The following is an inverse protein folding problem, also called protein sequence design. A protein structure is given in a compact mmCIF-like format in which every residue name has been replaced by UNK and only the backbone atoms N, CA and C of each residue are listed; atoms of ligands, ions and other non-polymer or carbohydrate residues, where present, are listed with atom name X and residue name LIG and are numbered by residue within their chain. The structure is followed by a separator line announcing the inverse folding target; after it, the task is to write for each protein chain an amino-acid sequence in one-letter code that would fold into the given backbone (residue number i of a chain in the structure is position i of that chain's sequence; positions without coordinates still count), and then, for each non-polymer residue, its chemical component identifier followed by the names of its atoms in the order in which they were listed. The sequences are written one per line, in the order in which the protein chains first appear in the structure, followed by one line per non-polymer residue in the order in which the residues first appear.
data_IF_970618831262
#
_entry.id   IF_970618831262
#
_cell.length_a   1.000
_cell.length_b   1.000
_cell.length_c   1.000
_cell.angle_alpha   90.00
_cell.angle_beta   90.00
_cell.angle_gamma   90.00
#
_symmetry.space_group_name_H-M   'P 1'
#
loop_
_entity.id
_entity.type
_entity.pdbx_description
1 polymer ?
#
# COMPACT_ATOMS: atom_id res chain seq x y z
N UNK A 1 -38.41 4.55 31.92
CA UNK A 1 -40.32 4.46 30.92
C UNK A 1 -41.11 3.96 32.41
N UNK A 2 -42.12 5.36 32.24
CA UNK A 2 -43.20 5.41 33.21
C UNK A 2 -44.24 4.93 33.15
N UNK A 3 -44.51 4.58 32.46
CA UNK A 3 -45.41 3.11 32.43
C UNK A 3 -45.76 2.30 30.57
N UNK A 4 -46.37 0.99 30.64
CA UNK A 4 -46.35 0.01 29.94
C UNK A 4 -48.15 -0.01 29.31
N UNK A 5 -49.32 0.66 30.13
CA UNK A 5 -50.50 0.76 29.86
C UNK A 5 -51.16 2.23 30.55
N UNK A 6 -50.93 3.50 29.45
CA UNK A 6 -50.17 3.47 28.54
C UNK A 6 -48.63 3.15 27.88
N UNK A 7 -48.09 3.35 27.10
CA UNK A 7 -46.89 3.19 27.13
C UNK A 7 -45.87 4.88 27.25
N UNK A 8 -45.12 4.51 28.46
CA UNK A 8 -44.91 6.43 28.53
C UNK A 8 -43.58 6.11 28.74
N UNK A 9 -43.27 7.25 27.97
CA UNK A 9 -41.05 7.55 28.10
C UNK A 9 -40.97 8.68 28.80
N UNK A 10 -40.24 8.67 29.99
CA UNK A 10 -39.43 9.90 30.71
C UNK A 10 -38.47 10.40 29.22
N UNK A 11 -38.85 11.94 29.44
CA UNK A 11 -38.14 12.20 28.57
C UNK A 11 -37.18 13.74 29.07
N UNK A 12 -36.30 13.84 28.76
CA UNK A 12 -35.23 15.50 29.26
C UNK A 12 -36.02 16.26 30.29
N UNK A 13 -37.18 16.70 28.94
CA UNK A 13 -38.55 17.84 29.73
C UNK A 13 -39.70 16.66 29.34
N UNK A 14 -40.19 16.55 30.47
CA UNK A 14 -41.90 15.66 30.26
C UNK A 14 -41.88 14.70 30.26
N UNK A 15 -43.20 13.79 29.49
CA UNK A 15 -43.37 12.35 28.87
C UNK A 15 -43.73 12.31 27.57
N UNK A 16 -43.37 11.41 27.17
CA UNK A 16 -43.79 10.70 25.79
C UNK A 16 -45.13 9.96 25.92
N UNK A 17 -45.79 9.47 25.44
CA UNK A 17 -46.85 8.85 25.01
C UNK A 17 -46.77 8.17 23.96
N UNK A 18 -46.51 6.85 23.60
CA UNK A 18 -46.14 6.14 22.37
C UNK A 18 -48.11 5.61 22.43
N UNK A 19 -48.80 6.33 21.62
CA UNK A 19 -49.79 5.93 21.60
C UNK A 19 -50.09 4.55 20.27
N UNK A 20 -48.88 4.27 19.16
CA UNK A 20 -48.71 2.92 18.49
C UNK A 20 -47.43 2.95 17.77
N UNK A 21 -46.88 2.04 17.65
CA UNK A 21 -45.60 1.26 17.03
C UNK A 21 -45.69 0.18 16.54
N UNK A 22 -44.44 -0.31 16.03
CA UNK A 22 -44.21 -1.54 15.06
C UNK A 22 -42.97 -1.59 15.66
N UNK A 23 -42.92 -3.59 15.57
CA UNK A 23 -41.48 -4.17 16.19
C UNK A 23 -40.52 -4.27 14.69
N UNK A 24 -39.85 -5.21 15.11
CA UNK A 24 -38.68 -5.33 13.51
C UNK A 24 -39.84 -6.55 12.60
N UNK A 25 -41.21 -7.09 12.96
CA UNK A 25 -41.79 -7.67 11.93
C UNK A 25 -42.67 -6.91 11.19
N UNK A 26 -42.47 -5.93 11.24
CA UNK A 26 -43.39 -4.91 10.58
C UNK A 26 -44.59 -4.36 11.07
N UNK A 27 -45.47 -4.75 12.09
CA UNK A 27 -47.02 -5.26 12.00
C UNK A 27 -47.03 -3.83 13.19
N UNK A 28 -47.86 -2.66 12.80
CA UNK A 28 -48.12 -1.14 13.42
C UNK A 28 -49.15 -2.14 14.93
N UNK A 29 -49.14 -1.66 16.41
CA UNK A 29 -49.52 -1.96 17.12
C UNK A 29 -49.95 -0.93 17.94
N UNK A 30 -50.53 -1.10 19.29
CA UNK A 30 -50.94 0.21 20.08
C UNK A 30 -49.55 0.02 20.80
N UNK A 31 -49.62 0.99 21.68
CA UNK A 31 -47.99 1.15 22.46
C UNK A 31 -48.14 0.10 23.70
N UNK A 32 -49.26 -0.18 24.03
CA UNK A 32 -49.28 -1.14 25.47
C UNK A 32 -49.22 -2.87 25.11
N UNK A 33 -49.60 -3.07 23.60
CA UNK A 33 -49.19 -4.11 22.93
C UNK A 33 -47.83 -4.31 22.40
N UNK A 34 -47.26 -2.97 21.83
CA UNK A 34 -45.96 -2.73 21.90
C UNK A 34 -44.75 -2.92 22.98
N UNK A 35 -45.74 -2.94 24.18
CA UNK A 35 -44.69 -2.91 25.23
C UNK A 35 -44.76 -4.00 26.06
N UNK A 36 -45.74 -4.76 25.53
CA UNK A 36 -45.75 -6.17 25.86
C UNK A 36 -44.89 -7.11 24.99
N UNK A 37 -44.83 -6.89 23.99
CA UNK A 37 -44.09 -8.03 22.61
C UNK A 37 -43.13 -7.33 22.58
N UNK A 38 -42.56 -6.43 22.97
CA UNK A 38 -41.28 -5.77 23.18
C UNK A 38 -40.07 -5.95 24.75
N UNK A 39 -41.06 -6.84 25.91
CA UNK A 39 -40.86 -6.81 26.80
C UNK A 39 -39.89 -6.03 27.60
N UNK A 40 -41.33 -4.83 27.20
CA UNK A 40 -40.73 -3.39 28.24
C UNK A 40 -41.84 -3.65 29.29
N UNK A 41 -41.10 -3.59 30.55
CA UNK A 41 -41.87 -3.01 32.03
C UNK A 41 -41.28 -1.82 32.90
N UNK A 42 -41.90 -1.25 33.40
CA UNK A 42 -42.26 -0.35 34.30
C UNK A 42 -40.56 0.07 34.67
N UNK A 43 -39.60 1.47 34.91
CA UNK A 43 -38.58 1.80 35.47
C UNK A 43 -37.27 0.91 34.74
N UNK A 44 -37.43 1.13 33.75
CA UNK A 44 -36.11 0.50 32.71
C UNK A 44 -35.72 1.45 31.98
N UNK A 45 -34.54 1.98 31.67
CA UNK A 45 -34.67 2.76 30.48
C UNK A 45 -34.08 2.45 29.17
N UNK A 46 -34.34 2.75 28.47
CA UNK A 46 -34.14 2.44 26.71
C UNK A 46 -32.66 3.21 26.59
N UNK A 47 -31.31 2.20 26.82
CA UNK A 47 -29.70 2.88 26.45
C UNK A 47 -29.82 2.03 25.45
N UNK A 48 -29.28 2.86 24.42
CA UNK A 48 -28.40 1.94 23.14
C UNK A 48 -27.69 1.41 23.92
N UNK A 49 -27.56 -0.11 23.16
CA UNK A 49 -26.80 -1.37 24.21
C UNK A 49 -25.69 -0.84 24.24
N UNK A 50 -24.60 -1.15 25.30
CA UNK A 50 -23.93 -0.80 25.89
C UNK A 50 -22.82 -0.79 24.85
N UNK A 51 -22.36 0.06 24.32
CA UNK A 51 -21.13 0.28 23.61
C UNK A 51 -19.78 0.38 24.35
N UNK A 52 -19.77 -0.50 25.40
CA UNK A 52 -18.89 -0.92 26.28
C UNK A 52 -18.62 -2.48 25.83
N UNK A 53 -18.77 -2.83 24.47
CA UNK A 53 -17.91 -4.01 24.24
C UNK A 53 -16.90 -3.01 23.50
N UNK A 54 -15.54 -3.05 24.04
CA UNK A 54 -14.08 -2.58 23.88
C UNK A 54 -14.12 -2.64 22.20
N UNK A 55 -14.42 -1.58 21.37
CA UNK A 55 -14.49 -1.72 19.74
C UNK A 55 -13.56 -2.42 19.39
N UNK A 56 -13.61 -3.98 19.23
CA UNK A 56 -12.52 -4.87 18.78
C UNK A 56 -11.38 -3.76 17.82
N UNK A 57 -10.14 -3.90 18.15
CA UNK A 57 -9.23 -3.28 17.47
C UNK A 57 -9.51 -3.82 15.78
N UNK A 58 -9.28 -3.36 14.80
CA UNK A 58 -9.07 -3.76 13.56
C UNK A 58 -8.14 -4.39 13.10
N UNK A 59 -7.88 -5.71 12.91
CA UNK A 59 -6.98 -6.08 12.70
C UNK A 59 -6.69 -6.54 11.18
N UNK A 60 -5.31 -6.09 11.33
CA UNK A 60 -4.69 -5.44 9.65
C UNK A 60 -3.28 -6.87 9.68
N UNK A 61 -3.72 -7.23 8.42
CA UNK A 61 -2.79 -8.79 8.27
C UNK A 61 -1.57 -7.86 7.39
N UNK A 62 -0.91 -7.68 7.11
CA UNK A 62 0.32 -7.52 5.67
C UNK A 62 1.03 -8.63 5.36
N UNK A 63 1.49 -8.85 4.20
CA UNK A 63 2.14 -10.38 4.06
C UNK A 63 2.94 -9.31 3.41
N UNK A 64 4.29 -10.09 3.83
CA UNK A 64 5.49 -8.88 2.98
C UNK A 64 5.98 -7.97 4.22
N UNK A 65 5.46 -8.17 5.44
CA UNK A 65 5.59 -6.91 6.15
C UNK A 65 7.12 -6.34 6.74
N UNK A 66 8.12 -6.91 6.31
CA UNK A 66 9.85 -6.51 6.47
C UNK A 66 10.05 -5.60 5.03
N UNK A 67 9.44 -5.32 4.00
CA UNK A 67 9.54 -4.62 3.04
C UNK A 67 9.10 -3.28 3.21
N UNK A 68 9.59 -2.26 2.15
CA UNK A 68 9.54 -0.36 2.40
C UNK A 68 8.52 -0.01 2.82
N UNK A 69 7.41 -0.73 2.25
CA UNK A 69 5.63 -0.32 2.63
C UNK A 69 5.41 -0.94 3.97
N UNK A 70 5.40 -2.55 4.24
CA UNK A 70 5.35 -2.93 5.78
C UNK A 70 6.10 -2.53 6.93
N UNK A 71 7.19 -2.03 6.22
CA UNK A 71 7.80 -1.22 7.96
C UNK A 71 7.10 -0.09 7.94
N UNK A 72 7.08 1.02 6.97
CA UNK A 72 6.41 2.41 7.22
C UNK A 72 5.04 2.07 7.51
N UNK A 73 4.31 1.29 7.05
CA UNK A 73 2.78 1.47 7.48
C UNK A 73 2.67 0.40 8.75
N UNK A 74 3.22 0.08 9.13
CA UNK A 74 3.02 -0.37 10.49
C UNK A 74 3.61 0.33 11.47
N UNK A 75 4.26 1.33 11.66
CA UNK A 75 4.49 2.49 12.15
C UNK A 75 3.81 3.29 12.53
N UNK A 76 2.92 3.52 10.57
CA UNK A 76 1.44 4.42 11.22
C UNK A 76 0.66 3.78 11.83
N UNK A 77 0.29 2.82 11.62
CA UNK A 77 -0.80 1.79 11.77
C UNK A 77 -0.68 1.65 13.74
N UNK A 78 0.78 1.44 14.07
CA UNK A 78 0.70 1.19 15.75
C UNK A 78 0.55 2.68 16.56
N UNK A 79 0.97 4.37 16.00
CA UNK A 79 0.72 5.39 16.18
C UNK A 79 -1.01 5.17 16.52
N UNK A 80 -2.04 4.84 16.02
CA UNK A 80 -3.10 4.53 16.52
C UNK A 80 -3.48 3.38 17.60
N UNK A 81 -4.25 3.29 18.73
CA UNK A 81 -4.80 2.50 19.29
C UNK A 81 -5.76 1.63 18.29
N UNK A 82 -6.28 1.72 17.60
CA UNK A 82 -7.62 0.94 16.94
C UNK A 82 -6.94 -0.10 15.89
N UNK A 83 -5.23 -0.36 16.28
CA UNK A 83 -5.55 -1.28 15.22
C UNK A 83 -4.26 -2.19 15.77
N UNK A 84 -4.32 -3.60 15.18
CA UNK A 84 -3.66 -4.43 15.76
C UNK A 84 -3.41 -5.41 14.01
N UNK A 85 -1.64 -5.58 14.48
CA UNK A 85 -1.55 -5.60 13.53
C UNK A 85 -0.25 -7.04 13.24
N UNK A 86 -0.93 -7.76 12.11
CA UNK A 86 -0.56 -9.32 11.78
C UNK A 86 0.77 -9.27 10.99
N UNK A 87 1.98 -9.41 10.78
CA UNK A 87 2.89 -9.63 10.07
C UNK A 87 3.53 -10.80 9.80
N UNK A 88 3.50 -10.89 8.15
CA UNK A 88 4.30 -12.12 7.57
C UNK A 88 5.21 -11.88 6.83
N UNK A 89 6.48 -12.39 7.87
CA UNK A 89 7.40 -12.01 6.02
C UNK A 89 8.60 -13.55 6.16
N UNK A 90 9.65 -13.38 5.50
CA UNK A 90 10.98 -14.66 5.56
C UNK A 90 12.05 -13.94 6.57
N UNK A 91 11.50 -12.43 6.58
CA UNK A 91 12.74 -11.86 7.61
C UNK A 91 11.96 -10.92 8.77
N UNK A 92 13.00 -10.31 9.68
CA UNK A 92 12.17 -9.46 10.59
C UNK A 92 13.34 -7.81 10.70
N UNK A 93 14.65 -8.12 10.28
CA UNK A 93 15.82 -7.37 10.17
C UNK A 93 14.98 -5.47 10.31
N UNK A 94 14.38 -5.39 9.32
CA UNK A 94 13.36 -3.93 9.30
C UNK A 94 12.18 -3.43 9.74
N UNK A 95 11.75 -4.57 10.80
CA UNK A 95 10.79 -4.53 11.21
C UNK A 95 11.02 -4.69 13.00
N UNK A 96 12.19 -5.25 13.26
CA UNK A 96 12.48 -5.48 14.59
C UNK A 96 12.39 -4.89 15.53
N UNK A 97 11.85 -3.52 15.54
CA UNK A 97 11.90 -1.84 16.34
C UNK A 97 10.46 -2.67 16.77
N UNK A 98 9.14 -2.91 15.98
CA UNK A 98 8.07 -3.07 16.36
C UNK A 98 8.29 -4.84 17.15
N UNK A 99 8.70 -6.05 17.37
CA UNK A 99 8.76 -6.83 17.70
C UNK A 99 8.18 -7.17 19.60
N UNK A 100 8.42 -6.04 20.01
CA UNK A 100 8.20 -5.96 21.66
C UNK A 100 6.50 -4.93 21.44
N UNK A 101 6.27 -4.55 20.63
CA UNK A 101 5.02 -3.80 20.59
C UNK A 101 3.74 -5.05 20.75
N UNK A 102 2.89 -4.77 22.13
CA UNK A 102 1.91 -5.67 22.14
C UNK A 102 0.71 -6.00 21.18
N UNK A 103 0.78 -4.86 20.51
CA UNK A 103 -0.23 -4.67 19.21
C UNK A 103 0.41 -5.51 17.74
N UNK A 104 1.81 -5.88 17.74
CA UNK A 104 1.95 -6.09 16.82
C UNK A 104 2.96 -7.32 16.90
N UNK A 105 2.11 -8.24 16.25
CA UNK A 105 2.16 -10.00 15.89
C UNK A 105 3.05 -10.70 14.74
N UNK A 106 4.04 -10.81 14.83
CA UNK A 106 5.22 -11.33 13.59
C UNK A 106 5.41 -12.59 13.33
N UNK A 107 5.13 -13.28 12.74
CA UNK A 107 5.51 -14.57 12.00
C UNK A 107 6.41 -14.35 10.53
N UNK A 108 7.48 -15.44 10.96
CA UNK A 108 8.09 -15.65 9.81
C UNK A 108 7.80 -16.59 8.72
N UNK A 109 7.50 -16.61 7.88
CA UNK A 109 6.88 -17.54 6.63
C UNK A 109 6.97 -17.40 5.34
N UNK A 110 7.27 -17.75 4.18
CA UNK A 110 6.82 -17.15 2.97
C UNK A 110 5.66 -18.31 2.47
N UNK A 111 5.27 -17.12 1.61
CA UNK A 111 3.76 -17.53 1.04
C UNK A 111 3.60 -18.43 -0.37
N UNK A 112 4.46 -18.72 -0.28
CA UNK A 112 5.04 -20.39 -1.36
C UNK A 112 5.02 -21.20 -0.43
N UNK A 113 4.82 -21.70 0.69
CA UNK A 113 5.08 -22.66 1.45
C UNK A 113 3.76 -22.92 2.90
N UNK A 114 3.74 -21.20 3.39
CA UNK A 114 2.78 -21.83 4.44
C UNK A 114 1.31 -21.70 4.27
N UNK A 115 0.58 -21.86 3.29
CA UNK A 115 -0.59 -21.58 3.33
C UNK A 115 -1.59 -21.90 4.13
N UNK A 116 -1.71 -23.03 5.03
CA UNK A 116 -2.74 -23.21 6.14
C UNK A 116 -2.53 -21.94 7.09
N UNK A 117 -1.51 -21.39 7.64
CA UNK A 117 -1.39 -20.16 7.99
C UNK A 117 -1.58 -18.62 7.58
N UNK A 118 -1.43 -18.54 6.44
CA UNK A 118 -2.38 -17.29 5.51
C UNK A 118 -3.74 -17.66 5.19
N UNK A 119 -4.24 -18.60 5.26
CA UNK A 119 -5.46 -18.73 5.19
C UNK A 119 -6.02 -18.95 6.52
N UNK A 120 -5.64 -19.00 7.59
CA UNK A 120 -6.05 -19.00 8.79
C UNK A 120 -6.14 -17.85 9.53
N UNK A 121 -4.96 -16.66 9.19
CA UNK A 121 -4.58 -15.16 9.51
C UNK A 121 -5.81 -14.44 8.96
N UNK A 122 -6.13 -14.85 7.52
CA UNK A 122 -7.00 -14.16 6.25
C UNK A 122 -8.36 -14.04 7.19
N UNK A 123 -8.84 -15.31 7.66
CA UNK A 123 -9.90 -15.48 8.40
C UNK A 123 -9.80 -14.87 9.43
N UNK A 124 -8.93 -14.82 10.06
CA UNK A 124 -8.92 -13.92 11.57
C UNK A 124 -8.68 -12.35 11.20
N UNK A 125 -8.03 -12.27 10.46
CA UNK A 125 -8.05 -10.83 10.09
C UNK A 125 -9.47 -9.64 9.68
N UNK A 126 -9.33 -8.33 9.64
CA UNK A 126 -10.31 -7.70 9.10
C UNK A 126 -9.88 -7.14 7.62
N UNK A 127 -8.77 -6.59 7.31
CA UNK A 127 -8.20 -6.14 6.30
C UNK A 127 -6.98 -6.86 5.91
N UNK A 128 -6.32 -7.27 4.77
CA UNK A 128 -5.53 -8.31 4.21
C UNK A 128 -4.63 -7.10 3.60
N UNK A 129 -3.62 -6.76 3.27
CA UNK A 129 -2.69 -6.28 2.45
C UNK A 129 -1.60 -7.21 1.79
N UNK A 130 -1.74 -7.71 0.79
CA UNK A 130 -0.54 -8.48 0.15
C UNK A 130 0.66 -8.09 -0.79
N UNK A 131 1.86 -7.53 0.19
CA UNK A 131 2.90 -6.54 -0.10
C UNK A 131 3.78 -7.49 -0.89
N UNK A 132 3.53 -8.79 -0.77
CA UNK A 132 4.69 -9.87 -1.69
C UNK A 132 4.24 -10.08 -2.76
N UNK A 133 5.91 -9.31 -3.72
CA UNK A 133 6.02 -9.25 -5.43
C UNK A 133 7.35 -9.13 -5.45
N UNK A 134 7.78 -9.78 -6.60
CA UNK A 134 9.37 -8.98 -7.35
C UNK A 134 8.61 -7.85 -7.94
N UNK A 135 9.40 -6.91 -7.38
CA UNK A 135 8.88 -5.32 -8.12
C UNK A 135 10.08 -4.64 -8.81
N UNK A 136 11.21 -5.68 -9.68
CA UNK A 136 12.22 -5.23 -10.30
C UNK A 136 12.65 -5.57 -11.46
N UNK A 137 12.83 -4.67 -12.20
CA UNK A 137 13.07 -4.71 -14.15
C UNK A 137 13.73 -5.61 -14.67
N UNK A 138 14.81 -6.21 -13.79
CA UNK A 138 15.85 -7.12 -14.48
C UNK A 138 15.21 -8.29 -14.44
N UNK A 139 14.50 -8.18 -12.96
CA UNK A 139 14.19 -9.72 -13.27
C UNK A 139 12.69 -9.94 -13.95
N UNK A 140 12.08 -9.16 -14.63
CA UNK A 140 11.03 -9.40 -15.38
C UNK A 140 11.54 -10.28 -16.83
N UNK A 141 12.93 -9.90 -16.95
CA UNK A 141 13.72 -10.50 -18.39
C UNK A 141 14.80 -11.46 -17.89
N UNK A 142 15.32 -11.73 -16.50
CA UNK A 142 15.81 -12.65 -16.27
C UNK A 142 15.44 -13.90 -15.45
N UNK A 143 14.17 -13.77 -14.67
CA UNK A 143 13.36 -14.48 -14.22
C UNK A 143 11.76 -14.57 -14.35
N UNK A 144 11.65 -14.51 -15.71
CA UNK A 144 9.61 -14.30 -15.94
C UNK A 144 8.91 -14.99 -15.00
N UNK A 145 9.03 -16.02 -15.15
CA UNK A 145 8.33 -17.64 -14.54
C UNK A 145 8.09 -17.21 -13.25
N UNK A 146 9.27 -17.02 -12.50
CA UNK A 146 9.40 -16.89 -11.18
C UNK A 146 8.50 -15.77 -10.54
N UNK A 147 8.65 -14.51 -11.51
CA UNK A 147 7.69 -13.20 -11.05
C UNK A 147 6.29 -13.59 -11.44
N UNK A 148 5.81 -14.29 -12.94
CA UNK A 148 4.78 -14.59 -12.74
C UNK A 148 4.28 -15.35 -11.83
N UNK A 149 4.61 -16.68 -11.29
CA UNK A 149 4.62 -17.29 -10.09
C UNK A 149 4.25 -16.78 -8.68
N UNK A 150 5.20 -15.67 -8.36
CA UNK A 150 5.10 -14.84 -7.09
C UNK A 150 3.96 -13.59 -7.32
N UNK A 151 3.82 -12.96 -8.35
CA UNK A 151 3.09 -11.77 -8.24
C UNK A 151 1.87 -12.17 -9.02
N UNK A 152 1.39 -13.27 -9.32
CA UNK A 152 0.27 -13.58 -10.34
C UNK A 152 -0.19 -14.66 -9.44
N UNK A 153 -0.26 -16.29 -9.49
CA UNK A 153 -0.57 -17.42 -8.72
C UNK A 153 -0.42 -17.38 -7.54
N UNK A 154 0.28 -16.69 -6.32
CA UNK A 154 0.64 -16.92 -5.02
C UNK A 154 -0.68 -15.63 -4.67
N UNK A 155 -0.54 -14.69 -5.26
CA UNK A 155 -1.30 -13.33 -5.18
C UNK A 155 -2.79 -13.77 -5.27
N UNK A 156 -3.23 -14.42 -6.63
CA UNK A 156 -4.42 -15.12 -6.81
C UNK A 156 -5.20 -16.10 -5.47
N UNK A 157 -4.20 -16.85 -4.62
CA UNK A 157 -4.62 -17.48 -3.66
C UNK A 157 -5.36 -17.06 -2.65
N UNK A 158 -4.72 -15.41 -2.48
CA UNK A 158 -4.80 -14.55 -1.59
C UNK A 158 -5.93 -13.78 -1.70
N UNK A 159 -6.37 -13.49 -2.76
CA UNK A 159 -7.71 -12.77 -3.27
C UNK A 159 -8.82 -14.04 -2.79
N UNK A 160 -8.33 -15.07 -3.52
CA UNK A 160 -9.49 -15.92 -2.95
C UNK A 160 -9.50 -16.47 -1.68
N UNK A 161 -8.93 -16.68 -0.95
CA UNK A 161 -8.81 -16.32 0.70
C UNK A 161 -9.58 -15.07 0.80
N UNK A 162 -9.68 -14.11 0.49
CA UNK A 162 -10.29 -12.97 1.03
C UNK A 162 -11.76 -12.51 0.29
N UNK A 163 -11.94 -13.61 -0.72
CA UNK A 163 -13.14 -13.94 -1.66
C UNK A 163 -13.98 -15.10 -0.41
N UNK A 164 -14.07 -16.25 -0.29
CA UNK A 164 -13.69 -17.10 0.81
C UNK A 164 -14.42 -16.66 1.92
N UNK A 165 -13.75 -15.99 2.73
CA UNK A 165 -13.77 -15.81 4.00
C UNK A 165 -14.14 -14.18 4.15
N UNK A 166 -15.04 -13.29 3.11
CA UNK A 166 -15.54 -12.14 3.06
C UNK A 166 -14.57 -10.96 4.11
N UNK A 167 -13.43 -11.39 3.46
CA UNK A 167 -12.63 -10.24 3.96
C UNK A 167 -12.11 -8.69 2.91
N UNK A 168 -11.59 -7.74 3.45
CA UNK A 168 -11.30 -6.65 3.23
C UNK A 168 -10.07 -6.73 2.54
N UNK A 169 -9.66 -6.53 1.15
CA UNK A 169 -8.47 -6.24 0.44
C UNK A 169 -8.07 -4.93 0.01
N UNK A 170 -7.36 -5.00 0.36
CA UNK A 170 -5.99 -3.77 0.11
C UNK A 170 -5.01 -4.20 -0.90
N UNK A 171 -5.24 -4.21 -2.18
CA UNK A 171 -4.58 -4.70 -3.15
C UNK A 171 -3.29 -3.65 -3.68
N UNK A 172 -2.11 -3.81 -3.96
CA UNK A 172 -1.12 -3.06 -4.55
C UNK A 172 -1.42 -3.83 -5.80
N UNK A 173 -1.95 -2.80 -6.67
CA UNK A 173 -1.66 -2.70 -8.46
C UNK A 173 -0.02 -1.45 -7.89
N UNK A 174 -0.02 -1.47 -9.54
CA UNK A 174 1.02 -1.07 -9.97
C UNK A 174 1.00 0.21 -10.75
N UNK A 175 1.76 1.19 -10.73
CA UNK A 175 1.75 2.00 -11.78
C UNK A 175 2.38 1.97 -13.49
N UNK A 176 2.84 0.21 -13.50
CA UNK A 176 2.98 -0.36 -14.42
C UNK A 176 2.09 -0.67 -15.35
N UNK A 177 0.93 -0.86 -14.74
CA UNK A 177 -0.05 -1.38 -15.74
C UNK A 177 -0.92 -0.16 -16.55
N UNK A 178 -0.54 1.13 -16.62
CA UNK A 178 -0.44 1.94 -17.39
C UNK A 178 0.47 1.67 -19.07
N UNK A 179 1.69 0.99 -18.64
CA UNK A 179 2.47 0.85 -19.57
C UNK A 179 2.98 2.48 -20.46
N UNK A 180 2.80 2.01 -21.56
CA UNK A 180 2.90 3.07 -22.02
C UNK A 180 1.61 3.97 -22.73
N UNK A 181 1.46 4.34 -21.71
CA UNK A 181 0.13 5.51 -21.88
C UNK A 181 0.46 6.52 -22.57
N UNK A 182 -0.37 7.19 -23.82
CA UNK A 182 -0.40 8.39 -24.32
C UNK A 182 -1.13 9.69 -23.20
N UNK A 183 -1.30 9.24 -22.24
CA UNK A 183 -2.16 10.33 -21.87
C UNK A 183 -1.11 11.12 -20.76
N UNK A 184 -1.21 12.76 -20.85
CA UNK A 184 -0.17 13.50 -19.97
C UNK A 184 -0.50 12.97 -18.37
N UNK A 185 -1.71 12.68 -17.92
CA UNK A 185 -2.04 12.23 -16.55
C UNK A 185 -2.19 10.81 -16.76
N UNK A 186 -2.28 9.75 -16.35
CA UNK A 186 -2.83 8.32 -15.97
C UNK A 186 -3.56 8.16 -14.99
N UNK A 187 -5.37 8.31 -15.68
CA UNK A 187 -6.35 8.56 -14.90
C UNK A 187 -6.86 6.96 -14.60
N UNK A 188 -6.81 6.49 -13.56
CA UNK A 188 -7.20 5.17 -12.93
C UNK A 188 -8.83 4.57 -13.48
N UNK A 189 -9.37 5.31 -14.04
CA UNK A 189 -10.67 5.08 -14.76
C UNK A 189 -10.92 5.33 -16.42
N UNK A 190 -9.97 6.05 -16.79
CA UNK A 190 -10.22 6.47 -18.13
C UNK A 190 -8.69 5.90 -18.81
N UNK A 191 -7.74 5.96 -18.61
CA UNK A 191 -6.67 6.15 -19.27
C UNK A 191 -6.82 4.55 -19.67
N UNK A 192 -6.18 3.84 -21.12
CA UNK A 192 -5.89 2.77 -22.03
C UNK A 192 -4.45 2.58 -21.09
N UNK A 193 -4.62 1.30 -21.19
CA UNK A 193 -3.37 0.11 -20.50
C UNK A 193 -2.71 -0.01 -21.82
N UNK A 194 -1.33 0.24 -21.73
CA UNK A 194 -0.91 0.02 -23.48
C UNK A 194 0.75 -0.64 -23.14
N UNK A 195 0.86 -2.11 -23.57
CA UNK A 195 2.10 -2.51 -23.45
C UNK A 195 2.44 -2.91 -24.74
N UNK A 196 4.09 -3.57 -24.43
CA UNK A 196 4.36 -4.01 -26.05
C UNK A 196 4.08 -5.14 -26.33
N UNK A 197 4.54 -5.71 -27.88
CA UNK A 197 4.58 -6.95 -28.09
C UNK A 197 5.24 -8.23 -27.38
N UNK A 198 4.48 -9.28 -27.69
CA UNK A 198 4.69 -10.56 -26.56
C UNK A 198 6.25 -10.88 -26.58
N UNK A 199 7.20 -10.31 -27.47
CA UNK A 199 8.40 -10.76 -27.75
C UNK A 199 9.51 -9.57 -26.55
N UNK A 200 8.60 -8.71 -26.19
CA UNK A 200 8.92 -7.99 -25.41
C UNK A 200 8.48 -8.25 -23.79
N UNK A 201 9.14 -9.09 -23.30
CA UNK A 201 9.09 -9.99 -21.96
C UNK A 201 8.96 -8.71 -20.71
N UNK A 202 9.34 -7.62 -20.67
CA UNK A 202 9.52 -6.76 -19.88
C UNK A 202 8.19 -6.23 -18.95
N UNK A 203 6.96 -6.57 -19.82
CA UNK A 203 5.58 -6.03 -20.08
C UNK A 203 4.82 -7.63 -19.21
N UNK A 204 5.49 -8.72 -19.06
CA UNK A 204 4.95 -9.59 -17.91
C UNK A 204 4.65 -9.47 -16.54
N UNK A 205 5.38 -8.63 -16.26
CA UNK A 205 4.62 -7.77 -14.84
C UNK A 205 3.62 -7.30 -15.07
N UNK A 206 3.68 -6.14 -15.46
CA UNK A 206 2.42 -5.29 -15.84
C UNK A 206 1.50 -5.65 -16.43
N UNK A 207 1.01 -6.63 -17.18
CA UNK A 207 0.00 -7.34 -17.71
C UNK A 207 -0.34 -8.52 -16.50
N UNK A 208 0.55 -9.19 -15.61
CA UNK A 208 0.39 -10.09 -14.61
C UNK A 208 -0.59 -8.74 -13.29
N UNK A 209 0.01 -8.22 -13.17
CA UNK A 209 -0.92 -6.99 -12.38
C UNK A 209 -2.24 -6.48 -12.74
N UNK A 210 -2.19 -6.37 -13.94
CA UNK A 210 -3.29 -5.84 -14.59
C UNK A 210 -4.72 -6.87 -14.64
N UNK A 211 -4.24 -8.08 -14.80
CA UNK A 211 -5.14 -9.67 -15.10
C UNK A 211 -5.19 -9.61 -13.51
N UNK A 212 -4.81 -9.50 -12.42
CA UNK A 212 -5.21 -9.82 -10.82
C UNK A 212 -5.93 -8.21 -10.89
N UNK A 213 -5.28 -7.55 -11.50
CA UNK A 213 -6.66 -6.34 -10.86
C UNK A 213 -8.21 -6.27 -11.47
N UNK A 214 -8.19 -6.70 -12.84
CA UNK A 214 -9.77 -7.81 -13.68
C UNK A 214 -10.56 -8.75 -12.76
N UNK A 215 -9.36 -9.36 -12.13
CA UNK A 215 -9.97 -10.57 -11.13
C UNK A 215 -10.54 -9.94 -9.94
N UNK A 216 -10.16 -9.21 -9.45
CA UNK A 216 -10.67 -8.65 -7.90
C UNK A 216 -11.36 -7.84 -8.52
N UNK A 217 -11.46 -7.05 -9.43
CA UNK A 217 -12.96 -6.12 -9.74
C UNK A 217 -14.26 -7.38 -10.56
N UNK A 218 -13.84 -8.38 -10.63
CA UNK A 218 -14.76 -9.33 -10.96
C UNK A 218 -15.25 -10.01 -9.95
N UNK A 219 -14.25 -10.52 -8.93
CA UNK A 219 -14.85 -10.47 -7.41
C UNK A 219 -15.90 -9.80 -6.82
N UNK A 220 -15.05 -8.51 -7.26
CA UNK A 220 -16.13 -7.47 -6.02
C UNK A 220 -17.43 -6.89 -6.80
N UNK A 221 -17.41 -7.43 -7.95
CA UNK A 221 -18.96 -6.67 -9.24
C UNK A 221 -19.64 -8.38 -9.04
N UNK A 222 -18.77 -9.92 -8.78
CA UNK A 222 -20.18 -11.02 -8.86
C UNK A 222 -20.38 -11.76 -7.54
N UNK A 223 -19.18 -11.59 -6.37
CA UNK A 223 -19.35 -11.74 -5.12
C UNK A 223 -19.11 -11.31 -3.94
N UNK A 224 -19.20 -9.96 -4.32
CA UNK A 224 -19.11 -8.96 -3.16
C UNK A 224 -17.74 -8.78 -2.49
N UNK A 225 -16.67 -9.13 -3.21
CA UNK A 225 -15.79 -8.26 -2.44
C UNK A 225 -15.58 -7.25 -1.93
N UNK A 226 -15.33 -6.86 -1.13
CA UNK A 226 -14.65 -5.49 -0.84
C UNK A 226 -12.94 -4.97 -0.88
N UNK A 227 -12.55 -4.29 -2.07
CA UNK A 227 -11.81 -4.02 -2.51
C UNK A 227 -11.24 -2.85 -2.52
N UNK A 228 -10.12 -2.66 -2.58
CA UNK A 228 -9.12 -1.18 -2.97
C UNK A 228 -8.25 -1.64 -3.88
N UNK A 229 -7.79 -1.01 -4.77
CA UNK A 229 -6.23 -1.23 -5.74
C UNK A 229 -5.81 0.23 -5.39
N UNK A 230 -4.68 -0.19 -4.85
CA UNK A 230 -4.09 1.17 -5.49
C UNK A 230 -2.71 1.32 -5.81
N UNK A 231 -2.30 2.35 -6.66
CA UNK A 231 -1.14 2.43 -7.79
C UNK A 231 -0.13 3.58 -7.03
N UNK A 232 1.11 2.94 -6.61
CA UNK A 232 1.78 3.22 -6.44
C UNK A 232 3.03 4.08 -7.33
N UNK A 233 3.37 5.37 -7.60
CA UNK A 233 4.58 6.09 -8.39
C UNK A 233 5.96 6.51 -7.53
N UNK A 234 6.23 5.35 -8.00
CA UNK A 234 8.17 5.50 -7.40
C UNK A 234 8.06 6.03 -6.07
N UNK A 235 7.37 5.65 -4.90
CA UNK A 235 7.66 5.98 -3.55
C UNK A 235 9.33 5.84 -3.13
N UNK A 236 9.64 6.26 -2.89
CA UNK A 236 11.14 6.13 -2.02
C UNK A 236 10.90 7.17 -0.48
N UNK A 237 12.21 6.39 0.12
CA UNK A 237 12.42 7.25 1.58
C UNK A 237 13.42 6.34 1.88
N UNK A 238 13.50 6.72 3.54
CA UNK A 238 14.38 5.80 4.33
C UNK A 238 14.10 3.94 4.09
N UNK A 239 14.89 3.03 4.18
CA UNK A 239 14.52 1.94 4.11
C UNK A 239 14.18 0.96 2.34
N UNK A 240 14.40 2.34 1.42
CA UNK A 240 13.62 1.49 0.50
C UNK A 240 14.16 0.21 -0.36
N UNK A 241 14.92 0.12 -0.28
CA UNK A 241 15.57 -1.25 -0.86
C UNK A 241 17.50 -1.51 -0.11
N UNK A 242 17.99 -2.68 0.42
CA UNK A 242 18.72 -3.00 0.99
C UNK A 242 19.74 -3.21 -0.40
N UNK A 243 21.23 -2.22 -0.31
CA UNK A 243 21.72 -2.14 -0.84
C UNK A 243 22.51 -3.19 -1.47
N UNK A 244 22.69 -4.53 -0.73
CA UNK A 244 23.09 -5.41 -1.61
C UNK A 244 22.32 -5.96 -2.60
N UNK A 245 20.79 -5.94 -2.50
CA UNK A 245 20.00 -6.15 -3.52
C UNK A 245 20.34 -5.09 -4.72
N UNK A 246 21.14 -4.05 -4.47
CA UNK A 246 21.33 -3.33 -5.67
C UNK A 246 22.47 -3.45 -6.13
N UNK A 247 23.19 -4.37 -5.97
CA UNK A 247 24.28 -5.04 -6.21
C UNK A 247 24.27 -6.05 -7.65
N UNK A 248 23.04 -6.60 -7.54
CA UNK A 248 22.87 -7.71 -7.98
C UNK A 248 21.54 -6.91 -9.35
N UNK A 249 22.12 -5.68 -9.48
CA UNK A 249 21.05 -4.97 -10.40
C UNK A 249 19.34 -4.99 -9.67
N UNK A 250 19.36 -5.32 -8.92
CA UNK A 250 17.54 -5.86 -8.37
C UNK A 250 17.26 -4.59 -7.52
N UNK A 251 17.64 -3.86 -7.36
CA UNK A 251 16.76 -2.65 -7.20
C UNK A 251 16.69 -1.85 -7.90
N UNK A 252 15.97 -0.28 -7.09
CA UNK A 252 14.95 0.55 -7.91
C UNK A 252 15.63 1.61 -8.32
N UNK A 253 15.74 2.33 -9.26
CA UNK A 253 16.24 3.40 -9.55
C UNK A 253 16.95 4.41 -8.81
N UNK A 254 16.22 4.81 -7.81
CA UNK A 254 17.27 6.03 -6.90
C UNK A 254 18.15 4.91 -5.82
N UNK A 255 17.85 3.62 -5.58
CA UNK A 255 18.86 2.80 -4.67
C UNK A 255 20.43 2.51 -5.41
N UNK A 256 19.69 2.53 -6.58
CA UNK A 256 21.17 2.08 -7.53
C UNK A 256 21.90 3.21 -7.86
N UNK A 257 21.22 4.60 -7.79
CA UNK A 257 22.15 5.86 -7.96
C UNK A 257 22.67 6.12 -6.69
N UNK A 258 22.38 5.76 -5.41
CA UNK A 258 23.22 5.84 -4.21
C UNK A 258 24.12 5.16 -3.98
N UNK A 259 23.65 3.93 -4.77
CA UNK A 259 24.93 2.75 -4.18
C UNK A 259 26.08 3.15 -5.55
N UNK A 260 25.91 3.78 -6.73
CA UNK A 260 26.98 4.22 -7.19
C UNK A 260 27.99 5.00 -6.56
N UNK A 261 26.85 6.16 -5.84
CA UNK A 261 27.82 7.26 -5.24
C UNK A 261 28.34 6.73 -4.07
N UNK A 262 27.56 5.95 -3.35
CA UNK A 262 28.82 4.88 -2.00
C UNK A 262 29.65 4.18 -2.72
N UNK A 263 29.79 3.56 -4.03
CA UNK A 263 30.78 2.09 -4.48
C UNK A 263 31.72 3.06 -4.75
N UNK A 264 31.87 4.45 -5.16
CA UNK A 264 32.61 5.42 -6.40
C UNK A 264 32.41 4.43 -8.09
N UNK A 265 30.81 4.05 -8.20
CA UNK A 265 30.71 3.66 -9.55
C UNK A 265 30.24 4.16 -10.12
N UNK A 266 30.18 4.67 -11.73
CA UNK A 266 29.92 5.87 -12.77
C UNK A 266 28.30 5.36 -12.96
N UNK A 267 27.01 6.26 -12.52
CA UNK A 267 25.87 6.34 -12.50
C UNK A 267 25.88 6.35 -14.05
N UNK A 268 24.90 4.86 -14.39
CA UNK A 268 24.83 4.44 -15.77
C UNK A 268 23.34 5.10 -16.00
N UNK A 269 23.09 5.89 -17.14
CA UNK A 269 21.68 6.74 -17.38
C UNK A 269 21.50 6.05 -19.13
N UNK A 270 20.19 5.21 -18.88
CA UNK A 270 19.78 4.23 -20.08
C UNK A 270 19.35 5.12 -20.86
N UNK A 271 19.74 5.18 -21.85
CA UNK A 271 19.63 5.69 -23.61
C UNK A 271 19.42 7.57 -22.91
N UNK A 272 20.00 7.69 -22.50
CA UNK A 272 20.80 9.00 -21.77
C UNK A 272 19.85 9.64 -20.46
N UNK A 273 19.11 8.98 -20.23
CA UNK A 273 18.18 9.33 -19.33
C UNK A 273 17.29 10.13 -18.66
N UNK A 274 16.41 10.42 -19.89
CA UNK A 274 15.74 11.38 -20.40
C UNK A 274 14.46 11.21 -19.74
N UNK A 275 14.32 9.79 -19.37
CA UNK A 275 12.42 9.33 -19.57
C UNK A 275 12.12 10.16 -17.79
N UNK A 276 11.06 10.24 -17.75
CA UNK A 276 10.50 10.82 -16.55
C UNK A 276 10.02 10.21 -15.96
N UNK A 277 10.03 10.54 -14.58
CA UNK A 277 8.91 10.24 -13.58
C UNK A 277 8.51 10.51 -12.43
N UNK A 278 7.36 10.18 -11.88
CA UNK A 278 7.12 11.09 -10.74
C UNK A 278 7.46 10.64 -9.53
N UNK A 279 7.97 11.20 -8.73
CA UNK A 279 8.63 10.78 -7.37
C UNK A 279 8.02 11.39 -5.84
N UNK A 280 7.78 9.80 -5.36
CA UNK A 280 6.67 10.17 -3.93
C UNK A 280 7.10 9.69 -2.78
N UNK A 281 7.38 10.82 -1.31
CA UNK A 281 8.39 10.72 -0.77
C UNK A 281 7.06 9.61 0.18
N UNK A 282 7.73 8.46 1.16
CA UNK A 282 7.02 7.49 1.81
C UNK A 282 6.09 8.11 2.68
N UNK A 283 6.36 9.09 3.30
CA UNK A 283 5.50 9.59 4.14
C UNK A 283 4.45 10.33 3.57
N UNK A 284 4.27 10.69 2.45
CA UNK A 284 3.10 10.90 2.03
C UNK A 284 2.23 9.97 1.23
N UNK A 285 3.00 9.10 0.78
CA UNK A 285 2.27 7.87 0.41
C UNK A 285 1.17 6.60 1.11
N UNK A 286 2.09 6.69 2.31
CA UNK A 286 1.92 5.89 3.24
C UNK A 286 0.61 6.32 4.35
N UNK A 287 0.87 8.22 4.43
CA UNK A 287 -0.50 8.93 4.80
C UNK A 287 -1.72 8.55 3.90
N UNK A 288 -1.37 8.26 2.25
CA UNK A 288 -2.44 8.13 1.53
C UNK A 288 -3.14 6.70 1.84
N UNK A 289 -2.54 5.49 1.72
CA UNK A 289 -2.27 4.23 2.33
C UNK A 289 -2.95 4.08 3.89
N UNK A 290 -3.08 4.26 5.00
CA UNK A 290 -3.60 5.06 5.86
C UNK A 290 -4.94 5.01 6.16
N UNK A 291 -5.12 6.32 5.04
CA UNK A 291 -6.30 6.69 4.72
C UNK A 291 -7.14 5.88 3.91
N UNK A 292 -7.10 4.52 2.89
CA UNK A 292 -7.43 3.77 2.67
C UNK A 292 -7.66 2.49 3.35
N UNK A 293 -7.29 2.49 4.57
CA UNK A 293 -7.15 1.17 5.52
C UNK A 293 -8.49 1.81 6.13
N UNK A 294 -8.15 3.32 6.80
CA UNK A 294 -9.74 4.36 7.81
C UNK A 294 -11.24 4.10 6.90
N UNK A 295 -10.96 3.65 5.62
CA UNK A 295 -12.11 4.04 4.15
C UNK A 295 -13.15 4.21 5.26
N UNK A 296 -13.26 5.61 5.38
CA UNK A 296 -14.29 7.02 6.36
C UNK A 296 -14.96 6.65 5.09
N UNK A 297 -16.58 6.56 5.94
CA UNK A 297 -17.73 6.11 5.05
C UNK A 297 -17.75 5.41 4.46
N UNK A 298 -16.86 4.51 4.06
CA UNK A 298 -16.49 3.12 2.75
C UNK A 298 -16.36 3.87 1.28
N UNK A 299 -15.95 5.09 1.15
CA UNK A 299 -15.35 5.63 0.05
C UNK A 299 -14.67 5.06 -0.88
N UNK A 300 -13.66 4.37 -0.12
CA UNK A 300 -12.72 3.51 -1.18
C UNK A 300 -13.14 2.00 -1.34
N UNK A 301 -14.29 2.01 -0.86
CA UNK A 301 -15.05 0.36 -1.77
C UNK A 301 -15.18 0.27 -3.11
N UNK A 302 -14.52 -0.88 -3.74
CA UNK A 302 -14.34 -0.68 -5.35
C UNK A 302 -14.15 0.14 -6.03
N UNK A 303 -12.76 0.43 -5.30
CA UNK A 303 -12.02 2.08 -6.08
C UNK A 303 -10.80 1.67 -6.46
N UNK A 304 -10.17 2.07 -7.21
CA UNK A 304 -8.57 2.14 -7.79
C UNK A 304 -7.99 3.52 -7.88
N UNK A 305 -6.89 3.79 -7.09
CA UNK A 305 -6.68 5.29 -6.42
C UNK A 305 -4.98 5.00 -6.76
N UNK A 306 -4.58 5.79 -7.50
CA UNK A 306 -3.21 6.50 -7.73
C UNK A 306 -2.64 7.05 -6.72
N UNK A 307 -1.70 6.85 -6.06
CA UNK A 307 -0.74 7.92 -5.18
C UNK A 307 0.21 7.72 -5.25
N UNK A 308 0.73 9.02 -5.89
CA UNK A 308 1.35 9.88 -6.48
C UNK A 308 2.15 11.77 -6.35
N UNK A 309 3.03 12.10 -6.26
CA UNK A 309 3.10 13.21 -6.38
C UNK A 309 3.39 14.11 -7.81
N UNK A 310 2.82 14.18 -8.67
CA UNK A 310 2.46 14.95 -10.02
C UNK A 310 3.86 16.08 -10.09
N UNK A 311 3.94 16.70 -9.00
CA UNK A 311 4.45 17.93 -8.90
C UNK A 311 6.27 17.39 -8.57
N UNK A 312 6.50 16.56 -8.38
CA UNK A 312 7.47 16.13 -8.33
C UNK A 312 8.26 14.72 -9.29
N UNK A 313 8.03 15.64 -10.75
CA UNK A 313 8.16 14.92 -12.00
C UNK A 313 9.83 15.23 -12.23
N UNK A 314 10.59 14.19 -12.50
CA UNK A 314 12.08 14.68 -12.98
C UNK A 314 12.14 13.21 -14.24
N UNK A 315 13.61 13.53 -15.13
CA UNK A 315 14.13 12.86 -15.61
C UNK A 315 15.22 11.53 -14.69
N UNK A 316 15.60 10.79 -14.92
CA UNK A 316 16.69 9.98 -14.27
C UNK A 316 17.80 10.95 -14.49
N UNK A 317 18.33 11.09 -14.88
CA UNK A 317 19.18 12.64 -15.08
C UNK A 317 19.20 13.49 -14.16
N UNK A 318 18.19 14.19 -13.91
CA UNK A 318 17.63 15.43 -13.20
C UNK A 318 17.83 15.12 -11.69
N UNK A 319 17.10 13.44 -11.44
CA UNK A 319 17.25 12.77 -9.99
C UNK A 319 18.77 12.56 -9.95
N UNK A 320 19.59 12.24 -10.24
CA UNK A 320 20.85 11.76 -10.75
C UNK A 320 21.83 13.08 -10.36
N UNK A 321 21.42 13.92 -10.55
CA UNK A 321 22.09 15.69 -10.69
C UNK A 321 21.33 15.55 -9.37
N UNK A 322 19.94 15.74 -9.26
CA UNK A 322 19.67 16.09 -7.30
C UNK A 322 20.38 15.51 -6.43
N UNK A 323 20.34 13.74 -6.84
CA UNK A 323 21.45 12.73 -5.62
C UNK A 323 22.99 13.61 -5.51
N UNK A 324 23.40 13.79 -6.70
CA UNK A 324 24.28 14.37 -6.71
C UNK A 324 25.21 15.22 -5.53
N UNK A 325 24.12 16.39 -5.83
CA UNK A 325 23.95 17.93 -5.03
C UNK A 325 23.76 17.43 -3.92
N UNK A 326 22.93 16.92 -3.65
CA UNK A 326 22.88 16.44 -2.12
C UNK A 326 24.01 15.66 -1.49
N UNK A 327 24.60 14.97 -1.95
CA UNK A 327 25.31 13.99 -2.10
C UNK A 327 27.13 14.68 -1.68
N UNK A 328 27.25 15.72 -2.47
CA UNK A 328 28.34 16.44 -2.08
C UNK A 328 28.09 17.27 -1.27
N UNK A 329 27.23 17.98 -0.77
CA UNK A 329 26.78 18.36 0.93
C UNK A 329 26.83 17.53 1.71
N UNK A 330 26.75 16.39 1.45
CA UNK A 330 25.97 15.43 2.78
C UNK A 330 27.74 15.50 3.68
N UNK A 331 26.99 15.63 5.40
CA UNK A 331 28.72 15.65 6.26
C UNK A 331 29.82 14.37 6.29
N UNK A 332 29.13 13.26 5.85
CA UNK A 332 29.47 11.70 5.59
C UNK A 332 30.25 11.92 4.24
N UNK A 333 30.49 12.69 3.42
CA UNK A 333 30.81 12.73 1.93
C UNK A 333 32.06 12.61 2.36
N UNK A 334 33.09 12.79 2.35
CA UNK A 334 34.07 12.35 3.15
C UNK A 334 34.81 10.64 3.05
N UNK A 335 33.81 9.78 3.60
CA UNK A 335 33.80 8.55 3.52
C UNK A 335 34.02 7.96 2.40
N UNK A 336 33.53 8.26 1.17
CA UNK A 336 33.17 7.88 0.12
C UNK A 336 34.31 8.04 -0.51
N UNK A 337 34.08 7.27 -2.40
CA UNK A 337 34.98 7.29 -3.02
C UNK A 337 34.76 8.97 -3.58
N UNK A 338 35.80 9.26 -4.96
CA UNK A 338 35.38 10.42 -5.97
C UNK A 338 34.33 9.76 -6.57
N UNK A 339 33.16 11.13 -7.07
CA UNK A 339 32.49 10.73 -8.38
C UNK A 339 33.27 10.01 -9.35
N UNK A 340 32.23 8.73 -9.52
CA UNK A 340 32.80 8.49 -11.09
C UNK A 340 32.61 8.92 -12.71
N UNK A 341 31.54 9.86 -12.14
CA UNK A 341 30.58 10.34 -13.20
C UNK A 341 29.81 10.11 -14.02
N UNK A 342 28.98 10.37 -14.67
CA UNK A 342 27.92 9.80 -15.69
C UNK A 342 28.14 9.51 -16.71
N UNK A 343 27.46 8.26 -17.02
CA UNK A 343 28.17 7.10 -18.44
C UNK A 343 26.59 7.22 -18.96
N UNK A 344 26.19 7.10 -20.04
CA UNK A 344 25.19 6.44 -21.10
C UNK A 344 25.66 5.55 -21.20
N UNK A 345 24.27 4.64 -21.15
CA UNK A 345 24.25 3.07 -21.93
C UNK A 345 23.43 2.93 -22.53
N UNK A 346 23.07 2.17 -23.51
CA UNK A 346 22.14 1.28 -24.74
C UNK A 346 21.31 0.73 -23.27
N UNK A 347 20.29 0.62 -23.23
CA UNK A 347 18.93 0.08 -22.34
C UNK A 347 19.22 -1.45 -23.00
N UNK A 348 19.19 -2.38 -23.77
CA UNK A 348 19.40 -3.01 -24.39
C UNK A 348 20.94 -4.30 -23.65
N UNK A 349 21.59 -3.15 -23.26
CA UNK A 349 23.21 -3.53 -23.11
C UNK A 349 23.10 -3.78 -21.42
N UNK A 350 22.00 -3.40 -20.41
CA UNK A 350 21.57 -3.54 -19.15
C UNK A 350 20.53 -4.55 -18.63
N UNK A 351 19.53 -4.18 -19.38
CA UNK A 351 18.35 -4.66 -19.09
C UNK A 351 18.32 -6.55 -20.54
N UNK A 352 18.89 -6.47 -21.09
CA UNK A 352 19.01 -7.61 -22.52
C UNK A 352 18.07 -7.35 -23.27
N UNK A 353 18.29 -7.97 -24.30
CA UNK A 353 16.77 -8.43 -25.53
C UNK A 353 15.69 -8.22 -24.93
N UNK A 354 14.48 -7.42 -25.30
CA UNK A 354 13.13 -7.56 -24.98
C UNK A 354 12.83 -6.54 -23.98
N UNK A 355 13.81 -5.52 -23.21
CA UNK A 355 13.58 -4.58 -22.73
C UNK A 355 12.70 -3.27 -23.88
N UNK A 356 12.15 -2.81 -22.97
CA UNK A 356 11.17 -1.26 -23.42
C UNK A 356 10.68 -0.50 -22.48
N UNK A 357 10.94 0.49 -22.50
CA UNK A 357 10.89 1.65 -21.31
C UNK A 357 9.75 2.77 -21.35
N UNK A 358 9.24 3.37 -20.61
CA UNK A 358 8.08 4.32 -20.41
C UNK A 358 8.79 5.45 -20.89
N UNK A 359 8.57 6.45 -21.44
CA UNK A 359 9.17 7.67 -21.80
C UNK A 359 8.74 8.54 -20.19
N UNK A 360 7.35 8.85 -19.99
CA UNK A 360 6.66 9.58 -18.96
C UNK A 360 5.63 8.91 -17.87
N UNK A 361 5.60 9.40 -16.99
CA UNK A 361 4.97 8.63 -16.11
C UNK A 361 4.27 9.69 -14.64
N UNK A 362 3.23 10.10 -15.14
CA UNK A 362 2.40 11.46 -14.16
C UNK A 362 1.27 10.71 -13.64
N UNK A 363 1.13 10.60 -12.26
CA UNK A 363 -0.32 10.05 -11.94
C UNK A 363 -1.27 11.64 -12.28
N UNK A 364 -2.65 10.84 -12.69
CA UNK A 364 -3.90 11.45 -12.23
C UNK A 364 -3.89 11.39 -10.28
N UNK A 365 -4.13 12.20 -9.47
CA UNK A 365 -4.68 12.36 -7.73
C UNK A 365 -6.32 12.41 -7.76
N UNK A 366 -6.71 12.64 -8.64
CA UNK A 366 -8.62 12.51 -8.75
C UNK A 366 -8.75 11.95 -7.59
N UNK A 367 -8.78 10.97 -8.10
CA UNK A 367 -9.36 9.54 -6.64
C UNK A 367 -8.89 9.46 -5.41
N UNK A 368 -7.47 9.89 -5.16
CA UNK A 368 -6.81 10.27 -4.06
C UNK A 368 -7.66 11.41 -3.27
N UNK A 369 -7.70 12.35 -3.90
CA UNK A 369 -8.13 14.07 -3.47
C UNK A 369 -9.76 13.77 -2.57
N UNK A 370 -10.65 12.81 -4.06
CA UNK A 370 -12.27 12.76 -3.78
C UNK A 370 -11.99 11.81 -2.63
N UNK A 371 -12.11 10.73 -2.57
CA UNK A 371 -11.94 9.51 -1.56
C UNK A 371 -11.25 9.63 -0.39
N UNK A 372 -10.12 10.23 -0.20
CA UNK A 372 -8.99 10.75 0.73
C UNK A 372 -8.77 11.74 2.16
N UNK A 373 -8.92 12.47 1.13
CA UNK A 373 -9.15 14.09 0.89
C UNK A 373 -7.68 14.21 1.19
N UNK A 374 -6.83 13.71 0.60
CA UNK A 374 -5.30 13.77 0.34
C UNK A 374 -4.37 14.44 -0.92
N UNK A 375 -3.71 15.04 -0.34
CA UNK A 375 -2.48 15.83 -1.77
C UNK A 375 -1.14 15.46 -0.77
N UNK A 376 -0.27 15.16 -1.99
CA UNK A 376 1.21 15.18 -1.57
C UNK A 376 1.69 16.54 -1.60
N UNK A 377 2.25 16.34 0.10
CA UNK A 377 2.76 17.86 0.42
C UNK A 377 4.67 17.60 0.34
N UNK A 378 4.78 16.83 0.30
CA UNK A 378 6.83 16.52 0.02
C UNK A 378 7.19 16.80 -0.56
N UNK A 379 8.23 18.18 -0.79
CA UNK A 379 8.68 18.31 -2.26
C UNK A 379 10.21 17.17 -2.53
N UNK A 380 10.12 16.95 -3.99
CA UNK A 380 11.57 16.48 -4.24
C UNK A 380 12.92 16.55 -3.34
N UNK A 381 13.09 17.55 -2.86
CA UNK A 381 14.45 17.98 -2.43
C UNK A 381 14.88 17.26 -1.53
N UNK A 382 13.20 17.41 -0.40
CA UNK A 382 14.01 16.67 0.97
C UNK A 382 13.60 15.18 0.93
N UNK A 383 12.91 14.41 -0.13
CA UNK A 383 12.70 13.30 -0.12
C UNK A 383 14.09 13.05 -0.81
N UNK A 384 14.67 13.30 -1.41
CA UNK A 384 15.88 13.09 -1.89
C UNK A 384 17.29 12.84 -0.87
N UNK A 385 17.26 14.00 -0.24
CA UNK A 385 17.91 14.35 0.85
C UNK A 385 18.09 13.30 2.43
N UNK A 386 16.36 13.32 2.92
CA UNK A 386 16.45 12.09 3.44
C UNK A 386 16.53 10.73 3.38
N UNK A 387 16.00 10.12 2.09
CA UNK A 387 16.73 9.26 1.21
C UNK A 387 18.09 8.70 1.78
N UNK A 388 18.87 9.91 1.01
CA UNK A 388 20.20 9.77 0.93
C UNK A 388 21.26 9.61 2.44
N UNK A 389 20.46 10.54 3.29
CA UNK A 389 20.90 10.56 4.41
C UNK A 389 20.77 9.32 5.17
N UNK A 390 19.79 8.50 5.32
CA UNK A 390 19.60 6.92 5.76
C UNK A 390 20.40 6.26 4.94
N UNK A 391 20.65 6.32 3.72
CA UNK A 391 21.57 5.19 3.24
C UNK A 391 23.24 5.51 3.72
N UNK A 392 23.29 6.48 3.55
CA UNK A 392 24.58 6.70 3.74
C UNK A 392 25.51 6.11 5.07
N UNK A 393 24.45 6.61 6.20
CA UNK A 393 24.21 6.54 7.84
C UNK A 393 24.00 5.45 7.68
N UNK A 394 23.71 4.38 7.32
CA UNK A 394 23.69 3.17 7.49
C UNK A 394 24.90 2.32 7.28
N UNK A 395 25.28 2.29 5.45
CA UNK A 395 26.30 1.85 5.11
C UNK A 395 27.83 2.27 5.90
N UNK A 396 27.77 3.66 6.53
CA UNK A 396 28.67 3.74 7.59
C UNK A 396 28.82 3.25 8.87
N UNK A 397 27.71 2.90 9.74
CA UNK A 397 27.55 1.97 10.50
C UNK A 397 28.00 0.58 10.41
N UNK A 398 27.28 -0.19 9.26
CA UNK A 398 27.59 -1.23 8.97
C UNK A 398 29.04 -1.49 8.94
N UNK A 399 29.89 -0.65 8.48
CA UNK A 399 31.41 -0.26 7.84
C UNK A 399 32.20 -1.01 9.04
N UNK A 400 31.44 -0.12 10.13
CA UNK A 400 32.62 0.12 11.30
C UNK A 400 32.11 -0.90 12.41
N UNK A 401 30.82 -1.67 12.09
CA UNK A 401 30.90 -3.35 12.84
C UNK A 401 31.17 -4.12 12.24
N UNK A 402 31.95 -4.47 11.12
CA UNK A 402 32.15 -4.93 10.31
C UNK A 402 34.00 -5.45 10.37
#
# INVERSE_FOLDING_TARGET
MLSIAPLVVACGEGALEIIAGQNEAGLYVQGSRLAQEMGIVTDVRLLAKPQSALKRRTRVLILGVNGFIGNHLTERLLREDRYEIYGLDIGSDAISRFLDNPRFHFVEGDISIHSEWIEYHIKKCDVVLPLVAIATPIEYTRNPLRVFELDFEENLKIVRDCVKYNKRIIFPSTSEVYGMCDDKEFDEDRSRLIVGPINKQRWIYSVSKQLLDRVIWAYGAKEGLKFTLFRPFNWMGPRLDNLDAARIGSSRAITQLILNLVEGSPIKLMDGGAQKRCFTDINDGVEALYRIIENRDGLCDGQIVNIGNPTNEASIRELAEMLLASFNDHPLRDRFPPFAGFKNVESSSYYGQGYQDVEHRKPSIRNARRLLDWQPTIAMQQTVAETLDYFLRTTVQESEEA
#
